data_IF_857353040138
#
_entry.id   IF_857353040138
#
_cell.length_a   1.000
_cell.length_b   1.000
_cell.length_c   1.000
_cell.angle_alpha   90.00
_cell.angle_beta   90.00
_cell.angle_gamma   90.00
#
_symmetry.space_group_name_H-M   'P 1'
#
loop_
_entity.id
_entity.type
_entity.pdbx_description
1 polymer ?
#
# COMPACT_ATOMS: atom_id res chain seq x y z
N UNK A 1 -60.74 -12.69 -94.06
CA UNK A 1 -60.43 -12.83 -92.72
C UNK A 1 -59.54 -11.97 -91.78
N UNK A 2 -59.82 -11.88 -90.27
CA UNK A 2 -59.42 -10.84 -89.80
C UNK A 2 -57.59 -11.34 -89.49
N UNK A 3 -57.11 -9.93 -88.64
CA UNK A 3 -55.98 -10.18 -88.72
C UNK A 3 -55.74 -10.82 -87.07
N UNK A 4 -54.44 -11.27 -86.84
CA UNK A 4 -53.56 -10.61 -85.84
C UNK A 4 -52.27 -9.88 -85.79
N UNK A 5 -52.27 -8.30 -85.47
CA UNK A 5 -51.02 -7.63 -85.08
C UNK A 5 -50.10 -8.36 -84.06
N UNK A 6 -49.11 -8.25 -83.69
CA UNK A 6 -47.67 -8.89 -83.03
C UNK A 6 -48.11 -7.85 -81.61
N UNK A 7 -48.37 -8.08 -80.92
CA UNK A 7 -49.28 -8.03 -79.36
C UNK A 7 -47.34 -8.00 -78.76
N UNK A 8 -46.18 -6.80 -78.71
CA UNK A 8 -44.98 -7.04 -77.82
C UNK A 8 -45.18 -7.08 -76.68
N UNK A 9 -44.23 -8.08 -76.04
CA UNK A 9 -44.70 -8.46 -74.71
C UNK A 9 -44.44 -7.78 -73.34
N UNK A 10 -44.83 -7.95 -72.06
CA UNK A 10 -45.04 -7.48 -70.82
C UNK A 10 -43.53 -7.47 -70.23
N UNK A 11 -42.79 -8.21 -70.86
CA UNK A 11 -41.39 -8.69 -69.50
C UNK A 11 -40.74 -7.56 -68.74
N UNK A 12 -40.66 -6.73 -69.71
CA UNK A 12 -39.56 -5.82 -69.39
C UNK A 12 -39.76 -4.56 -67.62
N UNK A 13 -41.25 -4.58 -67.62
CA UNK A 13 -41.77 -4.04 -66.67
C UNK A 13 -41.34 -4.90 -65.01
N UNK A 14 -41.97 -6.01 -65.21
CA UNK A 14 -42.27 -7.36 -64.02
C UNK A 14 -40.52 -7.53 -63.44
N UNK A 15 -39.63 -7.11 -64.22
CA UNK A 15 -38.15 -7.45 -63.80
C UNK A 15 -37.79 -6.22 -62.66
N UNK A 16 -38.06 -4.90 -63.70
CA UNK A 16 -37.82 -3.39 -63.03
C UNK A 16 -38.54 -4.09 -61.01
N UNK A 17 -39.75 -4.65 -61.48
CA UNK A 17 -40.57 -4.40 -60.05
C UNK A 17 -40.24 -5.35 -59.08
N UNK A 18 -39.59 -7.14 -59.29
CA UNK A 18 -38.82 -7.55 -58.75
C UNK A 18 -37.83 -7.10 -58.21
N UNK A 19 -37.07 -6.05 -58.44
CA UNK A 19 -35.75 -5.48 -58.49
C UNK A 19 -35.88 -4.71 -56.92
N UNK A 20 -37.33 -3.36 -57.76
CA UNK A 20 -37.52 -2.56 -56.32
C UNK A 20 -37.86 -3.15 -55.27
N UNK A 21 -38.51 -4.39 -55.58
CA UNK A 21 -38.97 -5.37 -53.93
C UNK A 21 -37.94 -5.91 -53.50
N UNK A 22 -36.94 -6.58 -54.45
CA UNK A 22 -35.84 -6.89 -53.44
C UNK A 22 -34.98 -6.00 -53.04
N UNK A 23 -34.55 -4.52 -53.46
CA UNK A 23 -34.16 -3.78 -52.97
C UNK A 23 -34.70 -3.11 -51.72
N UNK A 24 -36.57 -3.53 -51.57
CA UNK A 24 -36.84 -2.44 -50.21
C UNK A 24 -37.24 -3.71 -48.99
N UNK A 25 -36.78 -5.34 -49.51
CA UNK A 25 -36.81 -5.94 -48.20
C UNK A 25 -35.11 -5.54 -47.91
N UNK A 26 -33.98 -5.81 -48.68
CA UNK A 26 -32.80 -5.42 -48.47
C UNK A 26 -32.92 -4.44 -47.03
N UNK A 27 -33.17 -3.25 -47.60
CA UNK A 27 -33.26 -1.75 -47.02
C UNK A 27 -34.26 -2.06 -45.51
N UNK A 28 -34.86 -2.85 -45.58
CA UNK A 28 -35.82 -3.29 -44.09
C UNK A 28 -35.55 -3.77 -43.38
N UNK A 29 -34.83 -5.01 -44.05
CA UNK A 29 -33.60 -5.76 -43.41
C UNK A 29 -32.31 -5.10 -42.23
N UNK A 30 -31.70 -4.32 -43.15
CA UNK A 30 -30.89 -2.82 -42.88
C UNK A 30 -31.69 -2.18 -41.44
N UNK A 31 -32.47 -1.72 -42.01
CA UNK A 31 -33.45 -0.89 -40.58
C UNK A 31 -33.26 -1.95 -39.37
N UNK A 32 -33.99 -3.13 -39.49
CA UNK A 32 -34.29 -3.97 -38.33
C UNK A 32 -33.03 -4.36 -37.58
N UNK A 33 -31.98 -4.28 -38.23
CA UNK A 33 -30.93 -4.77 -37.74
C UNK A 33 -30.02 -3.62 -37.19
N UNK A 34 -30.12 -2.58 -37.44
CA UNK A 34 -29.58 -1.26 -37.10
C UNK A 34 -30.30 -0.69 -35.27
N UNK A 35 -31.79 -1.11 -35.65
CA UNK A 35 -32.65 -0.57 -34.52
C UNK A 35 -32.25 -2.02 -33.16
N UNK A 36 -32.40 -3.37 -33.74
CA UNK A 36 -31.41 -4.16 -33.07
C UNK A 36 -30.04 -3.84 -32.53
N UNK A 37 -29.43 -3.59 -32.91
CA UNK A 37 -27.53 -2.99 -32.64
C UNK A 37 -27.37 -1.88 -31.97
N UNK A 38 -28.83 -0.68 -32.32
CA UNK A 38 -29.15 0.10 -31.18
C UNK A 38 -29.64 0.45 -29.81
N UNK A 39 -30.32 -0.57 -29.57
CA UNK A 39 -31.14 -0.72 -28.40
C UNK A 39 -29.93 -1.60 -27.77
N UNK A 40 -28.75 -2.63 -28.13
CA UNK A 40 -27.81 -3.23 -27.64
C UNK A 40 -27.31 -2.77 -27.23
N UNK A 41 -26.69 -1.52 -27.86
CA UNK A 41 -25.71 -0.18 -27.39
C UNK A 41 -25.92 0.29 -26.42
N UNK A 42 -27.56 0.95 -26.55
CA UNK A 42 -28.01 1.50 -25.76
C UNK A 42 -28.23 0.88 -23.91
N UNK A 43 -28.33 -0.51 -24.05
CA UNK A 43 -28.65 -1.47 -22.79
C UNK A 43 -26.95 -1.21 -22.56
N UNK A 44 -26.12 -1.41 -23.03
CA UNK A 44 -24.67 -1.76 -22.87
C UNK A 44 -24.18 -0.27 -21.79
N UNK A 45 -24.61 0.51 -22.65
CA UNK A 45 -24.02 1.93 -22.05
C UNK A 45 -24.58 1.92 -20.41
N UNK A 46 -25.95 1.58 -20.69
CA UNK A 46 -26.63 2.07 -19.69
C UNK A 46 -25.83 0.95 -18.26
N UNK A 47 -25.51 0.16 -18.28
CA UNK A 47 -24.89 -1.28 -17.97
C UNK A 47 -23.29 -0.69 -17.31
N UNK A 48 -22.56 0.02 -18.37
CA UNK A 48 -21.44 0.70 -17.65
C UNK A 48 -21.75 1.78 -16.91
N UNK A 49 -22.84 2.61 -17.20
CA UNK A 49 -22.96 4.37 -15.87
C UNK A 49 -23.46 3.32 -15.08
N UNK A 50 -23.67 2.08 -14.55
CA UNK A 50 -24.35 1.48 -13.33
C UNK A 50 -22.64 0.92 -12.61
N UNK A 51 -21.93 0.63 -13.24
CA UNK A 51 -20.79 -0.27 -13.29
C UNK A 51 -19.85 1.33 -12.88
N UNK A 52 -19.71 2.36 -13.49
CA UNK A 52 -19.06 3.23 -12.87
C UNK A 52 -19.59 4.03 -11.96
N UNK A 53 -20.99 4.00 -11.77
CA UNK A 53 -21.42 4.59 -10.46
C UNK A 53 -20.88 3.37 -9.20
N UNK A 54 -20.70 2.26 -9.37
CA UNK A 54 -20.43 1.14 -8.22
C UNK A 54 -18.81 1.47 -7.77
N UNK A 55 -18.23 1.52 -8.80
CA UNK A 55 -16.58 1.90 -8.67
C UNK A 55 -16.17 3.11 -8.44
N UNK A 56 -17.36 4.41 -8.54
CA UNK A 56 -17.14 5.52 -7.93
C UNK A 56 -17.20 5.63 -6.05
N UNK A 57 -18.10 4.62 -6.17
CA UNK A 57 -18.57 4.68 -4.77
C UNK A 57 -17.68 3.76 -3.73
N UNK A 58 -16.48 2.70 -4.26
CA UNK A 58 -15.89 1.87 -3.97
C UNK A 58 -14.53 3.02 -3.49
N UNK A 59 -14.50 3.84 -4.77
CA UNK A 59 -13.66 4.60 -4.37
C UNK A 59 -13.18 5.85 -3.38
N UNK A 60 -14.67 6.03 -3.24
CA UNK A 60 -14.82 7.35 -2.17
C UNK A 60 -14.80 6.07 -0.87
N UNK A 61 -15.15 4.50 -0.73
CA UNK A 61 -15.18 4.39 0.52
C UNK A 61 -13.50 4.20 1.06
N UNK A 62 -13.05 3.52 0.10
CA UNK A 62 -11.21 3.23 0.04
C UNK A 62 -10.52 4.61 0.58
N UNK A 63 -10.68 5.79 -0.04
CA UNK A 63 -10.18 6.86 0.07
C UNK A 63 -10.15 7.33 1.61
N UNK A 64 -11.09 7.30 2.37
CA UNK A 64 -11.92 7.65 3.84
C UNK A 64 -10.34 6.65 4.17
N UNK A 65 -10.70 5.41 4.93
CA UNK A 65 -9.72 5.09 5.30
C UNK A 65 -8.20 5.06 4.97
N UNK A 66 -7.55 5.17 3.33
CA UNK A 66 -6.35 5.71 3.45
C UNK A 66 -6.02 6.83 4.06
N UNK A 67 -7.28 8.15 3.94
CA UNK A 67 -6.88 9.23 4.81
C UNK A 67 -6.42 8.69 6.46
N UNK A 68 -7.35 7.96 6.84
CA UNK A 68 -7.04 8.02 8.71
C UNK A 68 -5.84 7.31 8.70
N UNK A 69 -5.53 5.46 7.64
CA UNK A 69 -4.04 5.04 7.99
C UNK A 69 -3.07 6.18 7.98
N UNK A 70 -3.18 7.19 7.04
CA UNK A 70 -2.08 8.35 6.25
C UNK A 70 -1.92 9.29 7.57
N UNK A 71 -3.04 9.38 8.59
CA UNK A 71 -2.23 10.30 9.76
C UNK A 71 -1.92 9.61 10.95
N UNK A 72 -2.78 8.00 11.28
CA UNK A 72 -2.42 7.60 12.12
C UNK A 72 -0.80 6.82 11.79
N UNK A 73 -0.12 6.85 10.57
CA UNK A 73 1.09 6.41 10.37
C UNK A 73 1.95 8.17 10.63
N UNK A 74 1.46 9.41 10.26
CA UNK A 74 2.42 10.26 11.05
C UNK A 74 2.51 10.49 11.87
N UNK A 75 1.25 10.33 12.76
CA UNK A 75 1.52 10.38 14.56
C UNK A 75 2.26 9.15 14.99
N UNK A 76 2.32 8.14 14.43
CA UNK A 76 3.25 6.55 15.02
C UNK A 76 4.14 7.00 14.71
N UNK A 77 4.94 7.81 13.44
CA UNK A 77 6.40 8.39 13.51
C UNK A 77 6.65 8.86 14.47
N UNK A 78 6.03 10.21 15.00
CA UNK A 78 6.39 11.18 15.57
C UNK A 78 6.40 10.77 17.04
N UNK A 79 5.30 9.84 17.38
CA UNK A 79 5.86 8.88 18.78
C UNK A 79 6.92 8.17 19.11
N UNK A 80 7.23 7.24 17.74
CA UNK A 80 8.18 6.89 17.93
C UNK A 80 9.95 7.79 17.70
N UNK A 81 9.65 8.79 17.17
CA UNK A 81 10.68 9.68 17.36
C UNK A 81 10.97 10.43 18.93
N UNK A 82 10.15 10.69 19.69
CA UNK A 82 9.89 11.18 20.87
C UNK A 82 10.42 9.90 21.89
N UNK A 83 9.91 8.88 21.74
CA UNK A 83 10.21 7.86 22.61
C UNK A 83 11.64 7.21 22.52
N UNK A 84 11.86 7.71 20.57
CA UNK A 84 13.74 7.30 20.55
C UNK A 84 14.50 8.58 21.90
N UNK A 85 14.22 9.58 21.26
CA UNK A 85 14.73 10.68 22.04
C UNK A 85 15.15 10.56 23.39
N UNK A 86 13.42 9.98 24.45
CA UNK A 86 13.75 9.91 25.80
C UNK A 86 14.50 8.43 26.03
N UNK A 87 14.28 7.67 25.03
CA UNK A 87 15.43 6.48 25.49
C UNK A 87 16.78 6.70 25.61
N UNK A 88 17.17 7.75 24.81
CA UNK A 88 18.70 8.00 24.31
C UNK A 88 19.01 9.20 25.57
N UNK A 89 17.71 9.64 26.11
CA UNK A 89 18.35 10.67 27.42
C UNK A 89 18.14 10.00 28.49
N UNK A 90 17.75 8.89 28.72
CA UNK A 90 17.72 7.77 30.14
C UNK A 90 18.95 7.23 30.15
N UNK A 91 19.30 6.72 28.71
CA UNK A 91 20.72 6.22 28.70
C UNK A 91 21.65 6.93 29.36
N UNK A 92 21.64 8.19 28.46
CA UNK A 92 23.01 9.16 29.30
C UNK A 92 22.67 9.28 30.47
N UNK A 93 21.64 9.72 31.25
CA UNK A 93 21.17 9.49 32.75
C UNK A 93 21.82 8.04 33.28
N UNK A 94 21.82 7.34 33.29
CA UNK A 94 22.24 6.05 33.33
C UNK A 94 23.27 5.48 33.33
N UNK A 95 24.27 6.26 32.43
CA UNK A 95 25.53 5.90 32.05
C UNK A 95 26.37 7.31 33.10
N UNK A 96 25.38 8.75 33.16
CA UNK A 96 26.15 9.45 34.25
C UNK A 96 26.34 9.09 35.71
N UNK A 97 24.86 8.26 36.13
CA UNK A 97 24.44 7.99 37.39
C UNK A 97 25.70 6.79 37.74
N UNK A 98 26.06 5.86 36.94
CA UNK A 98 27.23 4.86 36.73
C UNK A 98 28.38 5.25 37.26
N UNK A 99 28.61 6.16 36.15
CA UNK A 99 30.02 6.78 36.20
C UNK A 99 30.37 7.56 37.81
N UNK A 100 29.75 8.30 38.09
CA UNK A 100 29.27 8.77 39.40
C UNK A 100 29.56 8.38 41.06
N UNK A 101 29.02 6.53 40.63
CA UNK A 101 28.56 5.68 41.09
C UNK A 101 30.27 5.15 41.54
N UNK A 102 30.85 4.69 40.46
CA UNK A 102 32.23 4.58 40.07
C UNK A 102 33.32 5.65 40.84
N UNK A 103 33.01 6.98 40.33
CA UNK A 103 33.56 7.46 40.62
C UNK A 103 35.03 7.64 42.23
N UNK A 104 34.50 6.96 43.38
CA UNK A 104 35.13 7.39 44.50
C UNK A 104 35.27 5.75 44.42
N UNK A 105 34.69 4.38 43.95
CA UNK A 105 35.15 3.10 44.06
C UNK A 105 36.79 2.41 43.41
N UNK A 106 37.51 2.05 44.21
CA UNK A 106 39.36 1.45 43.86
C UNK A 106 38.49 0.38 43.56
N UNK A 107 39.34 -0.01 42.57
CA UNK A 107 39.11 -1.73 41.95
C UNK A 107 40.37 -1.90 42.06
N UNK A 108 40.70 -3.34 42.97
CA UNK A 108 42.19 -3.60 43.30
C UNK A 108 41.65 -4.96 42.46
N UNK A 109 42.97 -4.90 41.10
CA UNK A 109 42.77 -6.43 40.26
C UNK A 109 43.92 -7.03 40.44
N UNK A 110 43.41 -8.60 39.66
CA UNK A 110 44.77 -9.70 40.18
C UNK A 110 44.91 -9.69 41.91
N UNK A 111 44.16 -9.80 42.24
CA UNK A 111 44.02 -10.50 43.76
C UNK A 111 44.01 -11.91 44.03
N UNK A 112 44.60 -12.75 44.36
CA UNK A 112 44.58 -14.16 44.43
C UNK A 112 43.31 -14.48 45.37
N UNK A 113 42.26 -15.37 44.65
CA UNK A 113 41.49 -15.98 45.72
C UNK A 113 41.67 -16.54 47.11
N UNK A 114 41.09 -16.20 47.92
CA UNK A 114 41.00 -16.63 49.30
C UNK A 114 42.25 -15.99 49.65
N UNK A 115 42.86 -14.99 49.69
CA UNK A 115 44.27 -14.61 50.01
C UNK A 115 43.82 -13.36 51.31
N UNK A 116 42.51 -13.18 51.08
CA UNK A 116 41.98 -11.96 52.15
C UNK A 116 42.18 -12.90 53.71
N UNK A 117 41.99 -13.75 54.02
CA UNK A 117 41.17 -14.55 54.99
C UNK A 117 40.16 -14.27 55.52
N UNK A 118 39.98 -14.19 56.84
CA UNK A 118 38.75 -13.92 57.65
C UNK A 118 38.35 -12.10 57.61
N UNK A 119 39.23 -11.62 57.31
CA UNK A 119 39.29 -10.25 57.75
C UNK A 119 39.64 -9.14 56.41
N UNK A 120 39.14 -9.16 55.65
CA UNK A 120 39.16 -8.27 54.58
C UNK A 120 39.56 -6.62 54.56
N UNK A 121 38.72 -6.11 56.08
CA UNK A 121 39.46 -4.42 55.96
C UNK A 121 41.19 -4.83 56.34
N UNK A 122 41.52 -5.60 57.05
CA UNK A 122 42.89 -5.47 57.42
C UNK A 122 44.01 -5.92 56.15
N UNK A 123 43.56 -6.85 54.86
CA UNK A 123 44.19 -6.93 53.93
C UNK A 123 44.23 -5.99 53.14
N UNK A 124 42.92 -5.36 53.03
CA UNK A 124 43.41 -3.75 52.28
C UNK A 124 44.21 -3.16 52.99
N UNK A 125 44.17 -2.54 54.13
CA UNK A 125 44.75 -1.30 55.13
C UNK A 125 46.66 -2.53 54.43
N UNK A 126 46.95 -3.87 55.03
CA UNK A 126 48.52 -3.92 54.96
C UNK A 126 48.63 -3.80 53.26
N UNK A 127 47.72 -4.22 52.51
CA UNK A 127 47.84 -4.48 50.95
C UNK A 127 48.52 -2.93 50.69
N UNK A 128 47.71 -1.37 50.99
CA UNK A 128 47.83 -0.53 50.47
C UNK A 128 49.09 0.13 50.99
N UNK A 129 49.06 -0.33 52.42
CA UNK A 129 50.44 0.46 52.87
C UNK A 129 51.60 -0.26 52.55
N UNK A 130 51.74 -2.04 52.04
CA UNK A 130 53.06 -2.26 51.36
C UNK A 130 53.11 -1.57 50.11
N UNK A 131 52.33 -1.63 49.15
CA UNK A 131 52.63 -0.74 47.91
C UNK A 131 53.08 0.60 48.19
N UNK A 132 52.48 1.17 48.93
CA UNK A 132 52.79 3.08 49.19
C UNK A 132 54.64 2.87 50.06
N UNK A 133 54.57 2.28 51.19
CA UNK A 133 55.72 2.42 51.88
C UNK A 133 57.15 1.49 50.73
N UNK A 134 56.38 0.92 50.06
CA UNK A 134 57.43 0.59 49.04
C UNK A 134 58.04 1.36 48.03
N UNK A 135 57.58 2.28 47.93
CA UNK A 135 57.88 3.73 46.98
C UNK A 135 58.91 5.03 47.44
N UNK A 136 59.57 4.55 48.66
CA UNK A 136 60.12 5.37 49.28
C UNK A 136 61.73 4.84 49.32
N UNK A 137 62.11 4.23 48.24
CA UNK A 137 63.36 3.62 48.18
C UNK A 137 64.15 4.30 46.73
#
# INVERSE_FOLDING_TARGET
MDVPCPVTEPAHSEGYILALKDIMTAIHSVFVSLETKTDTVSTEVALMRADFRILGARVKEAEGPLKTIKDDSATLKEQVRALKATTEILKAKIEDFEGRSHRNNVQIISVPEKSEGPNVDLFVEDLILKQLCGLSQ
#
